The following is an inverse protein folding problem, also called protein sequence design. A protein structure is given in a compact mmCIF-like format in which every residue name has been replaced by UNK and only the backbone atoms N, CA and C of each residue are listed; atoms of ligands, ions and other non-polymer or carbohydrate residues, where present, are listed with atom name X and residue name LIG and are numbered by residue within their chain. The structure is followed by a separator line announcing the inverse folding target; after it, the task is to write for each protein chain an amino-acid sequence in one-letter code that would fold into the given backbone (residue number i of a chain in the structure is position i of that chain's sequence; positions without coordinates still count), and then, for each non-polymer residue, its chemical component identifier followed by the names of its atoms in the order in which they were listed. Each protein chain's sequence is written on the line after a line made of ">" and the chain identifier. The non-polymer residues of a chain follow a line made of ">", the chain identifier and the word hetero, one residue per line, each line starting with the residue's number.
data_IF_346623449807
#
_entry.id   IF_346623449807
#
_cell.length_a   1.000
_cell.length_b   1.000
_cell.length_c   1.000
_cell.angle_alpha   90.00
_cell.angle_beta   90.00
_cell.angle_gamma   90.00
#
_symmetry.space_group_name_H-M   'P 1'
#
loop_
_entity.id
_entity.type
_entity.pdbx_description
1 polymer ?
#
# COMPACT_ATOMS: atom_id res chain seq x y z
N UNK A 1 20.24 13.64 24.98
CA UNK A 1 19.15 13.44 25.31
C UNK A 1 18.13 14.60 24.57
N UNK A 2 17.18 13.43 24.20
CA UNK A 2 16.11 14.39 23.52
C UNK A 2 15.55 15.50 24.30
N UNK A 3 15.19 16.90 23.46
CA UNK A 3 14.73 17.67 24.56
C UNK A 3 13.38 17.22 25.47
N UNK A 4 12.57 16.70 24.21
CA UNK A 4 11.25 16.57 24.68
C UNK A 4 10.97 14.99 25.16
N UNK A 5 11.64 14.37 25.01
CA UNK A 5 11.60 12.87 25.45
C UNK A 5 12.37 12.07 26.45
N UNK A 6 13.41 12.73 26.99
CA UNK A 6 14.11 12.42 27.71
C UNK A 6 15.04 11.20 27.30
N UNK A 7 15.52 10.80 28.56
CA UNK A 7 16.72 9.44 28.20
C UNK A 7 16.06 8.57 27.57
N UNK A 8 16.30 7.87 26.32
CA UNK A 8 16.43 6.92 25.65
C UNK A 8 17.66 5.56 25.81
N UNK A 9 17.34 4.85 26.16
CA UNK A 9 17.92 3.67 26.81
C UNK A 9 17.88 2.69 25.16
N UNK A 10 19.18 2.57 24.75
CA UNK A 10 19.11 1.45 23.29
C UNK A 10 20.12 0.36 23.77
N UNK A 11 19.88 -0.78 23.81
CA UNK A 11 20.19 -2.19 23.89
C UNK A 11 20.50 -2.60 22.55
N UNK A 12 21.64 -3.44 22.55
CA UNK A 12 22.04 -4.24 20.86
C UNK A 12 23.31 -5.62 21.53
N UNK A 13 22.00 -6.70 21.11
CA UNK A 13 23.69 -7.79 21.74
C UNK A 13 24.71 -7.92 20.41
N UNK A 14 24.89 -7.16 19.70
CA UNK A 14 26.29 -7.07 18.95
C UNK A 14 27.09 -6.13 19.69
N UNK A 15 27.91 -6.74 20.02
CA UNK A 15 29.19 -5.80 21.13
C UNK A 15 30.10 -5.12 19.66
N UNK A 16 29.89 -5.29 18.75
CA UNK A 16 30.92 -4.70 17.56
C UNK A 16 30.38 -3.29 17.10
N UNK A 17 29.11 -3.35 16.99
CA UNK A 17 28.43 -1.89 17.35
C UNK A 17 28.98 -0.58 17.78
N UNK A 18 29.35 0.06 16.15
CA UNK A 18 29.58 1.26 17.32
C UNK A 18 28.31 1.83 17.71
N UNK A 19 28.45 2.77 18.84
CA UNK A 19 27.28 3.71 19.66
C UNK A 19 26.43 4.50 18.62
N UNK A 20 26.89 5.61 17.87
CA UNK A 20 26.19 6.22 16.25
C UNK A 20 25.71 5.08 15.70
N UNK A 21 26.15 4.15 15.01
CA UNK A 21 25.19 3.08 14.10
C UNK A 21 24.40 2.84 14.78
N UNK A 22 24.20 2.03 16.17
CA UNK A 22 23.43 1.89 17.05
C UNK A 22 21.85 3.35 16.64
N UNK A 23 22.21 4.50 17.07
CA UNK A 23 21.37 5.21 16.94
C UNK A 23 20.85 5.49 15.50
N UNK A 24 21.81 5.33 14.53
CA UNK A 24 21.47 5.35 13.21
C UNK A 24 20.38 3.94 12.35
N UNK A 25 20.62 2.94 13.46
CA UNK A 25 19.83 1.99 13.00
C UNK A 25 18.29 1.64 13.69
N UNK A 26 18.42 2.43 15.06
CA UNK A 26 17.40 2.74 16.25
C UNK A 26 16.50 3.83 14.67
N UNK A 27 16.86 4.76 14.52
CA UNK A 27 16.01 5.86 13.32
C UNK A 27 15.57 5.16 12.25
N UNK A 28 16.03 3.64 11.66
CA UNK A 28 15.91 3.28 10.43
C UNK A 28 14.66 2.56 10.91
N UNK A 29 14.50 2.07 12.31
CA UNK A 29 13.28 1.39 12.43
C UNK A 29 12.08 2.12 12.03
N UNK A 30 12.17 3.25 12.62
CA UNK A 30 10.69 3.81 12.38
C UNK A 30 10.16 3.84 10.89
N UNK A 31 11.23 4.23 9.61
CA UNK A 31 10.64 3.77 8.24
C UNK A 31 9.59 2.61 8.49
N UNK A 32 10.51 1.03 8.89
CA UNK A 32 9.69 -0.07 9.00
C UNK A 32 8.07 0.81 9.08
N UNK A 33 7.84 1.01 10.27
CA UNK A 33 6.32 1.59 10.55
C UNK A 33 5.55 2.38 10.04
N UNK A 34 6.09 3.84 9.31
CA UNK A 34 5.81 4.17 8.52
C UNK A 34 5.45 3.65 7.06
N UNK A 35 6.50 2.54 6.64
CA UNK A 35 6.33 1.54 5.29
C UNK A 35 4.99 1.35 5.66
N UNK A 36 4.69 0.54 6.93
CA UNK A 36 3.59 -0.38 7.06
C UNK A 36 2.48 0.35 7.03
N UNK A 37 2.45 1.43 7.48
CA UNK A 37 1.46 2.72 7.80
C UNK A 37 0.95 2.90 6.27
N UNK A 38 1.81 3.48 5.65
CA UNK A 38 1.88 3.68 3.83
C UNK A 38 0.95 1.98 3.28
N UNK A 39 1.32 1.46 3.42
CA UNK A 39 0.87 -0.14 3.09
C UNK A 39 -0.77 -0.19 3.20
N UNK A 40 -1.11 0.24 4.68
CA UNK A 40 -2.27 0.29 5.06
C UNK A 40 -3.31 1.67 4.44
N UNK A 41 -2.82 2.97 4.25
CA UNK A 41 -3.54 4.07 4.33
C UNK A 41 -3.41 4.22 2.77
N UNK A 42 -2.42 4.20 1.96
CA UNK A 42 -2.60 4.20 0.76
C UNK A 42 -2.75 3.19 -0.62
N UNK A 43 -2.06 2.22 -0.28
CA UNK A 43 -2.70 0.90 -0.62
C UNK A 43 -4.03 0.06 -0.36
N UNK A 44 -4.20 -0.31 0.86
CA UNK A 44 -5.10 -0.94 1.38
C UNK A 44 -4.76 -2.54 1.24
N UNK A 45 -3.45 -2.95 1.77
CA UNK A 45 -2.66 -3.69 1.64
C UNK A 45 -3.45 -4.95 2.72
N UNK A 46 -3.73 -4.95 3.29
CA UNK A 46 -4.13 -5.26 4.62
C UNK A 46 -6.46 -5.35 4.82
N UNK A 47 -6.92 -4.75 3.83
CA UNK A 47 -8.06 -4.11 3.63
C UNK A 47 -9.01 -5.43 2.55
N UNK A 48 -8.02 -6.53 2.55
CA UNK A 48 -9.12 -7.95 1.80
C UNK A 48 -9.91 -8.37 3.06
N UNK A 49 -11.55 -7.95 2.77
CA UNK A 49 -12.15 -8.90 3.54
C UNK A 49 -12.30 -10.00 3.09
N UNK A 50 -11.48 -10.89 4.38
CA UNK A 50 -12.04 -12.70 4.32
C UNK A 50 -13.53 -13.16 4.73
N UNK A 51 -14.11 -12.99 3.17
CA UNK A 51 -15.66 -13.64 3.62
C UNK A 51 -15.50 -14.66 2.81
N UNK A 52 -16.55 -15.61 3.77
CA UNK A 52 -17.31 -17.08 3.41
C UNK A 52 -18.62 -17.19 3.77
N UNK A 53 -19.66 -17.63 2.71
CA UNK A 53 -20.85 -17.00 2.78
C UNK A 53 -20.83 -18.83 4.06
N UNK A 54 -20.40 -19.52 3.50
CA UNK A 54 -20.79 -20.81 4.37
C UNK A 54 -19.87 -20.41 6.06
N UNK A 55 -19.19 -19.31 6.48
CA UNK A 55 -18.60 -18.91 7.82
C UNK A 55 -19.50 -19.07 8.85
N UNK A 56 -19.33 -19.42 9.98
CA UNK A 56 -20.09 -19.36 11.03
C UNK A 56 -19.38 -18.09 11.58
N UNK A 57 -20.17 -16.95 11.75
CA UNK A 57 -19.82 -16.01 12.49
C UNK A 57 -19.84 -15.77 14.17
N UNK A 58 -18.27 -15.50 14.77
CA UNK A 58 -18.16 -15.84 15.82
C UNK A 58 -18.03 -13.80 16.76
N UNK A 59 -18.52 -14.12 17.89
CA UNK A 59 -18.16 -13.03 18.71
C UNK A 59 -17.03 -12.96 18.82
N UNK A 60 -16.80 -11.52 18.94
CA UNK A 60 -15.13 -10.87 19.11
C UNK A 60 -14.74 -11.68 20.50
N UNK A 61 -13.75 -11.87 20.45
CA UNK A 61 -12.63 -12.77 21.73
C UNK A 61 -13.66 -14.18 22.44
N UNK A 62 -14.09 -14.57 21.38
CA UNK A 62 -15.06 -15.44 21.79
C UNK A 62 -14.31 -17.24 21.63
N UNK A 63 -12.86 -17.10 21.29
CA UNK A 63 -12.22 -17.77 21.19
C UNK A 63 -11.80 -18.55 19.42
N UNK A 64 -11.56 -20.08 19.18
CA UNK A 64 -11.03 -20.35 17.90
C UNK A 64 -11.94 -21.06 17.43
N UNK A 65 -12.26 -20.86 16.14
CA UNK A 65 -13.50 -21.99 15.41
C UNK A 65 -12.98 -23.43 15.52
N UNK A 66 -11.69 -23.92 16.07
CA UNK A 66 -11.41 -25.47 15.62
C UNK A 66 -11.42 -26.20 14.44
N UNK A 67 -10.76 -25.85 13.29
CA UNK A 67 -11.32 -25.71 11.91
C UNK A 67 -10.98 -26.88 11.86
N UNK A 68 -10.02 -27.85 12.55
CA UNK A 68 -9.89 -29.50 12.73
C UNK A 68 -10.76 -30.10 12.69
N UNK A 69 -11.92 -30.28 13.37
CA UNK A 69 -13.45 -30.49 13.86
C UNK A 69 -14.51 -30.14 12.61
N UNK A 70 -13.53 -29.33 11.80
CA UNK A 70 -14.81 -29.29 10.46
C UNK A 70 -14.19 -29.92 9.29
N UNK A 71 -15.67 -30.10 8.30
CA UNK A 71 -15.07 -30.97 7.37
C UNK A 71 -14.58 -30.77 6.15
N UNK A 72 -13.95 -31.58 6.10
CA UNK A 72 -12.76 -31.36 4.76
C UNK A 72 -13.10 -30.05 3.45
N UNK A 73 -14.00 -30.56 3.16
CA UNK A 73 -14.89 -29.40 2.07
C UNK A 73 -14.49 -27.71 2.35
N UNK A 74 -15.10 -27.61 4.21
CA UNK A 74 -14.66 -26.11 5.18
C UNK A 74 -13.15 -25.88 5.32
N UNK A 75 -12.54 -26.87 5.00
CA UNK A 75 -10.99 -26.76 5.48
C UNK A 75 -10.58 -25.99 4.24
N UNK A 76 -10.67 -27.06 3.16
CA UNK A 76 -9.82 -26.17 1.84
C UNK A 76 -11.01 -24.98 1.93
N UNK A 77 -11.58 -24.43 2.11
CA UNK A 77 -12.97 -23.06 1.24
C UNK A 77 -12.41 -22.25 2.26
N UNK A 78 -11.80 -22.63 3.33
CA UNK A 78 -10.91 -21.83 4.53
C UNK A 78 -9.66 -21.62 3.53
N UNK A 79 -8.72 -22.80 3.32
CA UNK A 79 -7.31 -22.39 3.14
C UNK A 79 -7.54 -21.21 1.72
N UNK A 80 -8.09 -21.89 0.68
CA UNK A 80 -8.07 -20.79 -0.12
C UNK A 80 -8.24 -19.66 -0.08
N UNK A 81 -9.07 -19.42 0.88
CA UNK A 81 -9.26 -17.92 1.13
C UNK A 81 -7.95 -16.67 2.06
N UNK A 82 -7.51 -17.96 3.15
CA UNK A 82 -6.22 -17.36 3.61
C UNK A 82 -4.94 -17.23 2.72
N UNK A 83 -4.96 -18.23 1.19
CA UNK A 83 -3.85 -18.03 0.10
C UNK A 83 -4.51 -16.84 -0.72
N UNK A 84 -5.77 -16.41 -0.87
CA UNK A 84 -6.04 -15.27 -1.20
C UNK A 84 -5.50 -13.99 -0.38
N UNK A 85 -5.66 -13.98 0.48
CA UNK A 85 -5.45 -12.96 1.46
C UNK A 85 -4.16 -12.75 1.41
N UNK A 86 -3.04 -13.95 1.69
CA UNK A 86 -1.58 -13.77 1.44
C UNK A 86 -0.72 -13.43 0.22
N UNK A 87 -1.96 -13.27 -0.81
CA UNK A 87 -1.49 -13.35 -2.38
C UNK A 87 -2.13 -11.26 -2.39
N UNK A 88 -3.30 -11.22 -1.69
CA UNK A 88 -3.18 -9.59 -1.68
C UNK A 88 -2.13 -8.86 -1.12
N UNK A 89 -1.78 -9.27 -0.14
CA UNK A 89 -0.67 -8.57 0.91
C UNK A 89 0.77 -8.69 0.15
N UNK A 90 0.68 -9.40 -0.38
CA UNK A 90 1.68 -9.57 -1.54
C UNK A 90 2.01 -8.89 -2.31
N UNK A 91 0.93 -8.46 -2.97
CA UNK A 91 0.83 -7.57 -3.93
C UNK A 91 1.06 -6.52 -3.76
N UNK A 92 -0.05 -5.92 -2.80
CA UNK A 92 -0.12 -4.29 -2.02
C UNK A 92 1.43 -4.32 -1.92
N UNK A 93 2.40 -5.21 -0.85
CA UNK A 93 3.78 -4.84 -0.92
C UNK A 93 3.94 -4.72 -2.47
N UNK A 94 4.48 -5.41 -2.95
CA UNK A 94 5.03 -5.04 -4.51
C UNK A 94 4.97 -3.71 -4.99
N UNK A 95 3.79 -3.71 -5.12
CA UNK A 95 2.49 -2.29 -5.45
C UNK A 95 3.31 -0.82 -4.64
N UNK A 96 4.04 -0.95 -3.19
CA UNK A 96 4.51 -0.06 -2.54
C UNK A 96 5.42 -0.47 -3.61
N UNK A 97 6.73 -0.79 -3.24
CA UNK A 97 7.88 -0.89 -4.00
C UNK A 97 7.80 -0.36 -5.40
N UNK A 98 6.58 -0.59 -5.83
CA UNK A 98 6.94 0.26 -7.26
C UNK A 98 6.59 1.49 -7.57
N UNK A 99 5.45 2.41 -6.31
CA UNK A 99 5.64 3.42 -5.73
C UNK A 99 6.74 3.93 -5.67
N UNK A 100 7.63 3.16 -4.47
CA UNK A 100 8.91 4.00 -4.01
C UNK A 100 9.68 4.36 -5.03
N UNK A 101 9.81 3.32 -6.17
CA UNK A 101 10.54 3.38 -7.21
C UNK A 101 10.51 4.64 -7.96
N UNK A 102 9.02 4.83 -8.49
CA UNK A 102 8.79 6.06 -9.30
C UNK A 102 8.76 7.31 -8.73
N UNK A 103 8.25 7.05 -7.34
CA UNK A 103 9.03 8.58 -6.51
C UNK A 103 10.67 8.86 -7.04
N UNK A 104 11.45 7.74 -6.73
CA UNK A 104 12.63 7.97 -6.37
C UNK A 104 13.69 8.21 -8.16
N UNK A 105 13.06 7.40 -9.18
CA UNK A 105 13.31 7.85 -10.43
C UNK A 105 12.62 9.13 -11.31
N UNK A 106 11.46 8.88 -10.85
CA UNK A 106 10.14 9.78 -11.66
C UNK A 106 9.99 11.14 -11.56
N UNK A 107 10.32 11.65 -10.12
CA UNK A 107 9.77 12.64 -9.50
C UNK A 107 8.95 13.36 -9.91
N UNK A 108 9.47 14.13 -11.19
CA UNK A 108 9.00 15.07 -12.12
C UNK A 108 7.92 15.14 -12.68
N UNK A 109 8.09 13.92 -13.43
CA UNK A 109 7.05 13.80 -13.69
C UNK A 109 5.63 13.44 -13.17
N UNK A 110 5.74 12.36 -12.03
CA UNK A 110 5.14 11.73 -10.84
C UNK A 110 4.04 13.66 -10.49
N UNK A 111 5.08 14.58 -10.38
CA UNK A 111 4.20 15.91 -9.70
C UNK A 111 3.79 16.97 -10.54
N UNK A 112 4.34 16.68 -11.86
CA UNK A 112 2.95 17.01 -13.11
C UNK A 112 1.89 16.11 -13.19
N UNK A 113 1.87 15.21 -13.06
CA UNK A 113 0.65 14.37 -13.39
C UNK A 113 -0.35 14.34 -11.76
N UNK A 114 0.18 14.83 -10.50
CA UNK A 114 -0.43 15.24 -9.39
C UNK A 114 -1.65 15.59 -9.46
N UNK A 115 -1.65 16.85 -10.03
CA UNK A 115 -3.08 17.88 -10.10
C UNK A 115 -3.70 17.79 -9.27
N UNK A 116 -3.51 17.68 -7.73
CA UNK A 116 -4.19 18.07 -6.82
C UNK A 116 -3.41 19.41 -5.81
N UNK A 117 -4.40 20.30 -5.89
CA UNK A 117 -3.99 21.49 -4.68
C UNK A 117 -3.33 21.48 -3.52
N UNK A 118 -4.40 20.34 -3.06
CA UNK A 118 -4.29 19.82 -1.24
C UNK A 118 -2.61 19.90 -1.08
N UNK A 119 -1.71 19.29 -1.94
CA UNK A 119 -0.21 19.39 -1.41
C UNK A 119 0.60 20.65 -2.50
N UNK A 120 1.42 21.21 -1.52
CA UNK A 120 2.92 22.22 -2.06
C UNK A 120 3.42 21.09 -3.28
N UNK A 121 3.58 21.46 -4.56
CA UNK A 121 4.18 21.08 -5.49
C UNK A 121 5.64 20.95 -5.28
N UNK A 122 6.25 20.25 -5.33
CA UNK A 122 7.98 20.39 -4.79
C UNK A 122 8.80 19.50 -5.74
N UNK A 123 9.41 19.84 -7.26
CA UNK A 123 9.49 19.14 -8.51
C UNK A 123 11.09 18.58 -8.22
N UNK A 124 11.76 19.36 -7.36
CA UNK A 124 13.05 18.55 -6.88
C UNK A 124 13.28 17.73 -5.57
N UNK A 125 12.44 17.74 -4.98
CA UNK A 125 11.98 16.54 -3.81
C UNK A 125 11.13 14.59 -4.17
N UNK A 126 11.56 14.10 -3.71
CA UNK A 126 11.07 12.89 -3.89
C UNK A 126 9.36 12.77 -3.60
N UNK A 127 8.37 12.59 -4.01
CA UNK A 127 7.20 12.81 -3.61
C UNK A 127 7.24 11.53 -2.85
N UNK A 128 5.82 11.97 -1.89
CA UNK A 128 5.06 10.52 -1.38
C UNK A 128 4.42 9.63 -1.98
N UNK A 129 4.98 8.25 -1.13
CA UNK A 129 3.85 7.29 -1.85
C UNK A 129 2.62 7.59 -2.50
N UNK A 130 1.48 8.35 -1.36
CA UNK A 130 0.29 8.91 -1.69
C UNK A 130 0.61 9.73 -2.90
N UNK A 131 1.42 10.92 -3.09
CA UNK A 131 0.91 11.52 -4.32
C UNK A 131 1.60 10.59 -5.58
N UNK A 132 2.23 9.82 -5.68
CA UNK A 132 2.63 8.55 -6.60
C UNK A 132 1.48 8.04 -7.33
N UNK A 133 0.54 7.42 -6.19
CA UNK A 133 -0.63 7.03 -5.76
C UNK A 133 -1.93 7.49 -6.95
N UNK A 134 -1.64 8.73 -6.03
CA UNK A 134 -2.82 9.47 -6.85
C UNK A 134 -2.33 10.11 -8.75
N UNK A 135 -1.22 10.81 -9.11
CA UNK A 135 -0.60 10.53 -10.44
C UNK A 135 -1.01 9.50 -10.89
N UNK A 136 -0.77 8.36 -10.88
CA UNK A 136 -0.90 6.91 -11.50
C UNK A 136 -2.82 6.65 -11.22
N UNK A 137 -3.52 7.11 -10.71
CA UNK A 137 -4.88 7.41 -10.73
C UNK A 137 -5.56 8.23 -11.98
N UNK A 138 -4.48 9.82 -11.77
CA UNK A 138 -4.91 10.14 -13.15
C UNK A 138 -4.40 9.09 -14.34
N UNK A 139 -3.98 9.07 -14.30
CA UNK A 139 -3.40 8.45 -16.07
C UNK A 139 -3.37 7.09 -15.85
N UNK A 140 -2.89 5.89 -15.41
CA UNK A 140 -2.94 4.77 -15.45
C UNK A 140 -4.16 4.53 -16.62
N UNK A 141 -5.22 4.72 -15.84
CA UNK A 141 -6.36 4.30 -16.51
C UNK A 141 -6.63 4.37 -18.06
N UNK A 142 -6.26 5.34 -18.36
CA UNK A 142 -5.76 6.12 -19.96
C UNK A 142 -4.85 5.42 -20.69
N UNK A 143 -4.06 5.51 -20.02
CA UNK A 143 -2.80 4.64 -20.76
C UNK A 143 -2.95 3.67 -21.02
N UNK A 144 -3.61 2.77 -20.04
CA UNK A 144 -3.66 1.06 -20.35
C UNK A 144 -4.99 1.14 -21.08
N UNK A 145 -5.71 2.03 -21.60
CA UNK A 145 -7.03 2.20 -22.25
C UNK A 145 -6.49 2.19 -23.65
N UNK A 146 -5.55 3.04 -23.83
CA UNK A 146 -4.65 3.05 -25.37
C UNK A 146 -3.39 2.19 -25.74
N UNK A 147 -2.47 1.96 -24.81
CA UNK A 147 -1.10 1.21 -24.53
C UNK A 147 -1.52 -0.47 -24.63
N UNK A 148 -2.54 -0.92 -24.22
CA UNK A 148 -2.41 -1.99 -23.40
C UNK A 148 -3.12 -3.05 -25.11
N UNK A 149 -2.51 -4.12 -24.81
CA UNK A 149 -2.73 -4.94 -26.23
C UNK A 149 -3.81 -6.11 -25.65
N UNK A 150 -4.08 -6.21 -24.81
CA UNK A 150 -5.42 -7.02 -24.24
C UNK A 150 -6.76 -5.98 -24.31
N UNK A 151 -7.42 -6.81 -25.08
CA UNK A 151 -8.47 -5.96 -26.08
C UNK A 151 -9.79 -6.00 -24.78
N UNK A 152 -10.00 -7.21 -23.67
CA UNK A 152 -10.45 -7.50 -23.02
C UNK A 152 -10.55 -6.22 -22.06
N UNK A 153 -9.19 -6.06 -21.12
CA UNK A 153 -8.96 -5.08 -20.39
C UNK A 153 -8.75 -3.96 -20.34
N UNK A 154 -8.63 -3.25 -22.30
CA UNK A 154 -9.32 -1.96 -22.33
C UNK A 154 -10.55 -1.65 -22.33
N UNK A 155 -11.59 -2.66 -23.30
CA UNK A 155 -12.87 -2.29 -22.89
C UNK A 155 -13.55 -2.57 -21.41
N UNK A 156 -12.68 -3.23 -20.76
CA UNK A 156 -13.29 -3.19 -19.18
C UNK A 156 -12.58 -1.83 -18.49
N UNK A 157 -11.43 -1.36 -18.84
CA UNK A 157 -11.41 -0.11 -17.89
C UNK A 157 -12.31 0.97 -18.53
N UNK A 158 -12.77 0.83 -20.05
CA UNK A 158 -13.39 1.74 -20.57
C UNK A 158 -15.01 1.87 -20.08
N UNK A 159 -15.23 0.69 -19.74
CA UNK A 159 -16.46 0.30 -19.59
C UNK A 159 -16.77 1.52 -17.86
N UNK A 160 -15.42 1.04 -16.91
CA UNK A 160 -15.56 1.35 -15.79
C UNK A 160 -14.65 2.81 -15.55
N UNK A 161 -14.35 3.73 -16.50
CA UNK A 161 -13.88 5.32 -16.67
C UNK A 161 -15.21 6.02 -16.75
N UNK A 162 -15.24 6.83 -15.51
CA UNK A 162 -16.38 7.71 -15.20
C UNK A 162 -15.61 9.22 -15.82
N UNK A 163 -15.70 8.87 -16.55
CA UNK A 163 -15.47 10.30 -17.75
C UNK A 163 -15.82 11.50 -17.17
N UNK A 164 -16.91 11.84 -16.24
CA UNK A 164 -17.58 13.32 -15.60
C UNK A 164 -16.45 13.37 -14.35
N UNK A 165 -15.45 12.26 -13.57
CA UNK A 165 -14.65 12.62 -13.27
C UNK A 165 -13.15 13.09 -13.86
N UNK A 166 -13.04 12.93 -14.88
CA UNK A 166 -12.10 13.63 -15.29
C UNK A 166 -12.07 14.64 -15.92
N UNK A 167 -13.29 15.21 -16.46
CA UNK A 167 -13.75 16.67 -16.43
C UNK A 167 -13.04 17.52 -15.16
N UNK A 168 -13.23 16.87 -13.85
CA UNK A 168 -12.91 17.76 -12.52
C UNK A 168 -11.48 18.26 -12.58
N UNK A 169 -10.53 17.09 -13.83
CA UNK A 169 -9.01 17.49 -13.35
C UNK A 169 -9.01 18.74 -14.67
N UNK A 170 -9.45 18.26 -15.72
CA UNK A 170 -9.04 19.91 -16.93
C UNK A 170 -9.38 21.08 -16.23
N UNK A 171 -9.96 21.54 -14.99
CA UNK A 171 -9.72 22.87 -14.56
C UNK A 171 -8.85 23.35 -13.85
N UNK A 172 -7.54 22.46 -13.46
CA UNK A 172 -6.65 23.00 -12.73
C UNK A 172 -5.42 23.26 -13.90
N UNK A 173 -5.58 23.35 -14.86
CA UNK A 173 -4.46 23.62 -16.10
C UNK A 173 -3.95 25.42 -15.62
#
# INVERSE_FOLDING_TARGET
>A
MHPQLGAILLMCTDLTLEPLDLIRLYGLRFQIEVSFQQAIRVLGAYAYHFWMAAMTPLRRLSGNQYLHRRSQPYRNAVRRKLAAYHRHIQLGLISQGLLQILAATSAKLVWRSFGSWIRTVRPGLAPSELVVAVALRNTFPQFLATAAKNVILVKFIRDRLDLSRAEGTSLAA
#
